data_IF_614329787543
#
_entry.id   IF_614329787543
#
_cell.length_a   1.000
_cell.length_b   1.000
_cell.length_c   1.000
_cell.angle_alpha   90.00
_cell.angle_beta   90.00
_cell.angle_gamma   90.00
#
_symmetry.space_group_name_H-M   'P 1'
#
loop_
_entity.id
_entity.type
_entity.pdbx_description
1 polymer ?
#
# COMPACT_ATOMS: atom_id res chain seq x y z
N UNK A 1 -21.78 -4.48 9.55
CA UNK A 1 -20.10 -3.84 9.39
C UNK A 1 -20.42 -2.79 8.57
N UNK A 2 -20.37 -1.76 8.24
CA UNK A 2 -20.14 -0.33 7.54
C UNK A 2 -19.13 -0.11 7.82
N UNK A 3 -17.67 -0.65 7.03
CA UNK A 3 -16.62 0.29 6.87
C UNK A 3 -16.57 1.21 6.27
N UNK A 4 -15.82 2.13 6.54
CA UNK A 4 -15.53 3.19 5.89
C UNK A 4 -15.07 3.50 4.59
N UNK A 5 -14.54 2.08 4.54
CA UNK A 5 -13.78 1.98 3.33
C UNK A 5 -14.13 0.46 2.44
N UNK A 6 -14.48 0.98 0.96
CA UNK A 6 -14.65 -0.15 0.14
C UNK A 6 -13.37 -1.30 -0.14
N UNK A 7 -13.78 -2.25 -0.48
CA UNK A 7 -12.69 -3.02 -1.11
C UNK A 7 -11.57 -2.53 -2.18
N UNK A 8 -12.25 -2.28 -2.81
CA UNK A 8 -11.82 -1.38 -4.54
C UNK A 8 -11.06 -0.52 -3.79
N UNK A 9 -11.26 0.47 -3.07
CA UNK A 9 -11.02 1.84 -2.35
C UNK A 9 -9.58 0.90 -1.95
N UNK A 10 -9.53 -0.01 -0.75
CA UNK A 10 -8.67 -0.37 -0.15
C UNK A 10 -7.25 -0.82 -0.95
N UNK A 11 -8.08 -1.51 -2.44
CA UNK A 11 -7.08 -1.74 -3.19
C UNK A 11 -6.45 -0.68 -3.89
N UNK A 12 -6.90 0.23 -4.35
CA UNK A 12 -6.43 1.37 -4.77
C UNK A 12 -5.94 2.27 -4.32
N UNK A 13 -5.95 2.32 -2.93
CA UNK A 13 -4.90 3.00 -2.25
C UNK A 13 -3.56 2.33 -2.01
N UNK A 14 -3.60 0.79 -2.09
CA UNK A 14 -2.52 0.02 -1.62
C UNK A 14 -1.48 0.02 -2.75
N UNK A 15 -1.73 -0.12 -4.21
CA UNK A 15 -1.63 -0.05 -5.40
C UNK A 15 -1.19 1.38 -5.53
N UNK A 16 -1.79 2.66 -5.66
CA UNK A 16 -1.41 3.83 -5.46
C UNK A 16 0.05 3.88 -4.79
N UNK A 17 0.10 3.31 -3.40
CA UNK A 17 1.63 3.25 -2.48
C UNK A 17 2.34 2.74 -3.38
N UNK A 18 2.39 1.70 -3.79
CA UNK A 18 3.06 0.15 -4.33
C UNK A 18 3.66 1.26 -5.90
N UNK A 19 2.89 1.96 -6.63
CA UNK A 19 3.36 2.60 -7.52
C UNK A 19 4.72 3.84 -7.46
N UNK A 20 3.99 4.78 -6.43
CA UNK A 20 5.29 5.76 -5.70
C UNK A 20 6.24 4.78 -5.67
N UNK A 21 5.99 3.50 -4.24
CA UNK A 21 7.49 2.67 -4.22
C UNK A 21 8.28 2.26 -4.99
N UNK A 22 7.53 2.48 -6.74
CA UNK A 22 8.38 1.25 -7.78
C UNK A 22 9.53 2.77 -8.10
N UNK A 23 8.46 3.92 -7.50
CA UNK A 23 9.00 5.08 -8.78
C UNK A 23 10.15 5.51 -7.90
N UNK A 24 10.08 5.02 -6.54
CA UNK A 24 11.21 5.48 -5.47
C UNK A 24 12.26 4.58 -6.33
N UNK A 25 12.38 3.51 -6.20
CA UNK A 25 13.35 2.27 -6.48
C UNK A 25 13.92 2.62 -7.78
N UNK A 26 13.01 3.31 -8.27
CA UNK A 26 13.79 3.52 -10.22
C UNK A 26 14.89 4.45 -10.21
N UNK A 27 14.45 5.53 -8.93
CA UNK A 27 15.15 6.78 -8.61
C UNK A 27 16.22 6.76 -8.06
N UNK A 28 16.28 5.71 -7.02
CA UNK A 28 17.23 5.41 -5.56
C UNK A 28 18.63 4.98 -5.91
N UNK A 29 19.72 5.73 -5.74
CA UNK A 29 21.21 5.10 -6.21
C UNK A 29 22.15 4.84 -5.45
N UNK A 30 21.22 4.31 -4.10
CA UNK A 30 22.22 3.11 -3.23
C UNK A 30 21.11 2.14 -3.04
N UNK A 31 22.19 0.96 -3.02
CA UNK A 31 21.90 -0.37 -2.68
C UNK A 31 21.02 -0.80 -1.17
N UNK A 32 21.34 0.18 -0.51
CA UNK A 32 20.20 -0.02 0.79
C UNK A 32 19.44 0.83 0.73
N UNK A 33 19.06 1.82 -0.04
CA UNK A 33 17.71 2.45 -0.49
C UNK A 33 16.99 1.49 -1.49
N UNK A 34 17.40 0.90 -2.00
CA UNK A 34 17.13 -0.30 -3.09
C UNK A 34 16.49 -1.15 -2.55
N UNK A 35 17.39 -2.09 -1.51
CA UNK A 35 17.02 -2.93 -0.61
C UNK A 35 15.74 -2.35 0.12
N UNK A 36 15.49 -1.62 0.81
CA UNK A 36 14.49 -0.89 1.65
C UNK A 36 13.21 -0.94 1.07
N UNK A 37 13.31 -0.34 -0.51
CA UNK A 37 11.91 -0.32 -1.52
C UNK A 37 11.39 -1.29 -1.51
N UNK A 38 12.62 -2.29 -2.52
CA UNK A 38 12.16 -3.46 -2.42
C UNK A 38 11.35 -4.22 -1.35
N UNK A 39 11.74 -4.21 -0.26
CA UNK A 39 11.16 -4.87 0.66
C UNK A 39 9.63 -4.53 0.93
N UNK A 40 9.53 -2.96 0.88
CA UNK A 40 8.61 -2.02 1.00
C UNK A 40 7.14 -2.63 0.13
N UNK A 41 7.40 -2.81 -1.63
CA UNK A 41 7.26 -3.35 -2.35
C UNK A 41 6.58 -4.61 -2.42
N UNK A 42 7.53 -5.37 -2.02
CA UNK A 42 7.15 -6.81 -1.92
C UNK A 42 6.06 -6.76 -0.80
N UNK A 43 5.69 -6.03 0.53
CA UNK A 43 4.80 -6.05 1.30
C UNK A 43 3.56 -5.56 0.67
N UNK A 44 3.77 -4.14 0.13
CA UNK A 44 2.43 -3.72 -0.56
C UNK A 44 1.87 -4.91 -1.56
N UNK A 45 2.92 -5.93 -2.08
CA UNK A 45 2.02 -7.10 -3.34
C UNK A 45 1.54 -7.75 -2.63
N UNK A 46 2.12 -8.30 -1.29
CA UNK A 46 1.34 -9.08 -0.58
C UNK A 46 -0.02 -8.97 -0.11
N UNK A 47 -0.10 -7.68 0.24
CA UNK A 47 -1.48 -6.97 1.08
C UNK A 47 -2.36 -7.01 -0.37
N UNK A 48 -1.80 -6.44 -1.25
CA UNK A 48 -2.91 -6.25 -2.74
C UNK A 48 -3.31 -7.85 -2.81
N UNK A 49 -2.42 -9.08 -3.14
CA UNK A 49 -3.03 -10.11 -3.27
C UNK A 49 -3.91 -10.76 -1.95
N UNK A 50 -3.53 -10.34 -0.70
CA UNK A 50 -4.65 -10.58 0.60
C UNK A 50 -5.99 -10.25 0.53
N UNK A 51 -6.08 -8.74 0.03
CA UNK A 51 -7.03 -7.73 -0.42
C UNK A 51 -8.03 -8.90 -1.27
N UNK A 52 -7.40 -9.44 -2.37
CA UNK A 52 -8.52 -10.23 -3.24
C UNK A 52 -8.51 -11.58 -2.69
N UNK A 53 -7.37 -12.26 -2.05
CA UNK A 53 -8.17 -14.15 -1.81
C UNK A 53 -7.69 -14.12 -0.23
N UNK A 54 -7.11 -13.08 0.26
CA UNK A 54 -7.21 -13.39 2.07
C UNK A 54 -8.31 -14.04 2.54
N UNK A 55 -8.06 -14.25 3.25
CA UNK A 55 -9.33 -14.71 4.71
C UNK A 55 -10.10 -13.21 5.37
N UNK A 56 -10.89 -12.75 5.32
CA UNK A 56 -11.99 -12.11 5.92
C UNK A 56 -11.38 -10.90 7.04
N UNK A 57 -10.47 -11.97 7.79
CA UNK A 57 -10.18 -11.26 9.33
C UNK A 57 -8.83 -10.40 8.52
N UNK A 58 -8.00 -11.08 7.59
CA UNK A 58 -6.52 -10.43 7.01
C UNK A 58 -7.01 -9.11 6.57
N UNK A 59 -8.02 -9.40 4.95
CA UNK A 59 -8.64 -8.27 4.45
C UNK A 59 -9.49 -7.52 5.27
N UNK A 60 -10.05 -7.01 6.44
CA UNK A 60 -9.89 -6.24 6.86
C UNK A 60 -9.57 -5.59 8.09
N UNK A 61 -8.22 -6.43 8.59
CA UNK A 61 -6.79 -5.58 8.89
C UNK A 61 -6.56 -4.70 8.10
N UNK A 62 -6.17 -4.91 6.64
CA UNK A 62 -5.56 -4.27 5.75
C UNK A 62 -6.32 -3.70 5.12
N UNK A 63 -7.58 -3.21 5.19
CA UNK A 63 -8.34 -2.16 4.74
C UNK A 63 -8.16 -1.25 5.63
N UNK A 64 -8.39 -1.55 7.22
CA UNK A 64 -8.48 -0.87 8.52
C UNK A 64 -6.82 0.33 8.15
N UNK A 65 -5.81 -0.57 8.17
CA UNK A 65 -4.26 -0.26 7.52
C UNK A 65 -4.14 0.71 6.27
N UNK A 66 -4.59 0.44 5.04
CA UNK A 66 -5.34 1.56 4.18
C UNK A 66 -6.37 2.44 4.60
N UNK A 67 -7.03 2.72 5.36
CA UNK A 67 -7.34 3.88 5.75
C UNK A 67 -6.71 4.81 6.61
N UNK A 68 -5.88 3.92 7.51
CA UNK A 68 -5.18 5.09 8.64
C UNK A 68 -3.58 5.40 8.07
N UNK A 69 -3.16 4.51 7.37
CA UNK A 69 -1.81 4.85 7.08
C UNK A 69 -1.50 4.81 5.55
N UNK A 70 -2.35 4.41 4.38
CA UNK A 70 -1.74 4.81 3.49
C UNK A 70 -2.92 5.86 2.49
N UNK A 71 -3.96 6.06 2.82
CA UNK A 71 -4.55 7.31 2.83
C UNK A 71 -4.19 8.90 2.84
N UNK A 72 -3.65 8.92 4.32
CA UNK A 72 -2.57 10.20 4.62
C UNK A 72 -1.37 10.14 4.46
N UNK A 73 -0.69 8.94 3.93
CA UNK A 73 0.23 9.09 3.14
C UNK A 73 -0.22 9.74 1.57
N UNK A 74 -0.54 9.27 0.75
CA UNK A 74 -1.02 9.65 -0.51
C UNK A 74 -1.72 10.93 -0.33
N UNK A 75 -2.61 11.54 0.49
CA UNK A 75 -2.68 12.93 0.40
C UNK A 75 -1.21 13.94 1.13
N UNK A 76 -0.92 13.41 1.67
CA UNK A 76 0.61 14.59 2.25
C UNK A 76 1.39 14.28 0.77
N UNK A 77 1.28 13.27 -0.21
CA UNK A 77 2.69 13.07 -1.36
C UNK A 77 1.86 13.57 -2.63
N UNK A 78 0.45 13.81 -2.79
CA UNK A 78 -0.42 14.60 -3.59
C UNK A 78 -0.33 16.37 -3.08
N UNK A 79 -0.65 16.63 -1.88
CA UNK A 79 -0.68 18.14 -1.55
C UNK A 79 0.68 18.76 -1.64
N UNK A 80 1.58 17.90 -1.76
CA UNK A 80 3.55 18.32 -1.64
C UNK A 80 3.70 18.94 -3.15
#
# INVERSE_FOLDING_TARGET
>A
MVYPLSLDTAITLVSSVKVIKMNEFNKATTQEEKNSLKQEIQMLSKEEYLLYSGEELVRLSIMDKADKVYSPFLKKHYES
#
